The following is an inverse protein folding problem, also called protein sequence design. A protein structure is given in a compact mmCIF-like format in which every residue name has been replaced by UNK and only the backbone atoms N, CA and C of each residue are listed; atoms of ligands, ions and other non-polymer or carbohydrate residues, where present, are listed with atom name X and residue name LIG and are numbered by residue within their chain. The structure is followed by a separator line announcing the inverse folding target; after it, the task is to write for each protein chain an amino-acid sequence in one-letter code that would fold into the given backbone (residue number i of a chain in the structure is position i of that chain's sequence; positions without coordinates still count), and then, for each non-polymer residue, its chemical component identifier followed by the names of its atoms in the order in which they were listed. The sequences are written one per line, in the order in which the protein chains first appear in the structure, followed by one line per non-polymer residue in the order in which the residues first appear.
data_IF_965874843894
#
_entry.id   IF_965874843894
#
_cell.length_a   1.000
_cell.length_b   1.000
_cell.length_c   1.000
_cell.angle_alpha   90.00
_cell.angle_beta   90.00
_cell.angle_gamma   90.00
#
_symmetry.space_group_name_H-M   'P 1'
#
loop_
_entity.id
_entity.type
_entity.pdbx_description
1 polymer ?
#
# COMPACT_ATOMS: atom_id res chain seq x y z
N UNK A 1 37.88 33.73 14.93
CA UNK A 1 37.00 34.23 14.10
C UNK A 1 36.43 32.71 12.97
N UNK A 2 35.25 31.87 13.52
CA UNK A 2 35.00 30.71 12.96
C UNK A 2 34.34 30.80 11.94
N UNK A 3 34.58 31.12 10.76
CA UNK A 3 33.27 31.24 9.42
C UNK A 3 32.12 30.31 9.04
N UNK A 4 31.45 30.74 9.82
CA UNK A 4 29.91 29.75 9.48
C UNK A 4 29.79 29.72 7.80
N UNK A 5 29.64 28.66 7.54
CA UNK A 5 29.24 28.26 6.22
C UNK A 5 27.66 28.30 5.95
N UNK A 6 27.28 29.42 5.54
CA UNK A 6 26.02 29.21 4.75
C UNK A 6 25.55 28.29 4.01
N UNK A 7 24.46 27.29 4.59
CA UNK A 7 23.79 26.45 3.37
C UNK A 7 22.64 27.44 2.62
N UNK A 8 23.12 27.57 1.38
CA UNK A 8 22.06 28.00 0.77
C UNK A 8 20.81 26.87 0.02
N UNK A 9 19.88 27.07 1.13
CA UNK A 9 18.72 25.80 0.49
C UNK A 9 18.20 26.94 -0.75
N UNK A 10 18.57 26.41 -2.01
CA UNK A 10 17.86 26.27 -2.98
C UNK A 10 16.10 25.71 -3.68
N UNK A 11 15.60 26.54 -3.08
CA UNK A 11 14.66 26.24 -3.88
C UNK A 11 14.07 25.73 -5.11
N UNK A 12 14.07 24.26 -5.45
CA UNK A 12 14.20 24.40 -7.05
C UNK A 12 12.46 23.82 -7.03
N UNK A 13 11.64 24.88 -8.40
CA UNK A 13 10.38 24.78 -8.96
C UNK A 13 9.54 23.68 -9.08
N UNK A 14 8.28 23.74 -8.33
CA UNK A 14 7.36 22.61 -9.12
C UNK A 14 6.73 22.62 -10.24
N UNK A 15 7.08 21.85 -11.33
CA UNK A 15 6.80 22.03 -12.46
C UNK A 15 5.47 21.10 -12.12
N UNK A 16 4.31 21.73 -12.36
CA UNK A 16 2.66 21.47 -12.62
C UNK A 16 2.16 21.10 -13.81
N UNK A 17 2.36 19.92 -14.43
CA UNK A 17 1.87 19.40 -15.43
C UNK A 17 0.30 19.36 -15.14
N UNK A 18 -0.61 20.18 -15.41
CA UNK A 18 -1.91 20.01 -15.67
C UNK A 18 -2.55 18.93 -16.69
N UNK A 19 -3.06 17.92 -15.94
CA UNK A 19 -3.97 16.88 -17.32
C UNK A 19 -5.38 16.84 -16.96
N UNK A 20 -6.24 17.98 -17.56
CA UNK A 20 -7.56 17.98 -17.33
C UNK A 20 -8.61 16.53 -17.63
N UNK A 21 -9.33 16.04 -16.61
CA UNK A 21 -10.11 14.72 -16.62
C UNK A 21 -9.07 13.22 -16.36
N UNK A 22 -8.98 13.36 -14.91
CA UNK A 22 -8.45 12.08 -14.36
C UNK A 22 -7.07 11.87 -13.71
N UNK A 23 -6.25 13.13 -14.16
CA UNK A 23 -4.64 12.72 -14.41
C UNK A 23 -4.23 13.22 -12.24
N UNK A 24 -3.89 11.70 -11.70
CA UNK A 24 -3.00 12.38 -10.72
C UNK A 24 -2.04 13.31 -10.79
N UNK A 25 -1.56 14.46 -10.23
CA UNK A 25 -0.27 15.40 -10.41
C UNK A 25 0.43 15.02 -9.66
N UNK A 26 1.21 13.95 -9.91
CA UNK A 26 2.52 13.10 -9.01
C UNK A 26 3.60 14.04 -9.04
N UNK A 27 4.22 14.98 -7.69
CA UNK A 27 5.06 15.55 -7.69
C UNK A 27 6.13 14.87 -6.99
N UNK A 28 7.58 14.54 -7.40
CA UNK A 28 8.46 14.32 -6.72
C UNK A 28 9.50 15.58 -6.73
N UNK A 29 10.23 16.16 -6.09
CA UNK A 29 11.34 16.98 -6.09
C UNK A 29 12.19 16.86 -5.09
N UNK A 30 13.29 17.16 -5.31
CA UNK A 30 14.82 17.39 -4.30
C UNK A 30 14.50 18.37 -3.47
N UNK A 31 14.41 17.83 -1.80
CA UNK A 31 14.47 19.10 -0.66
C UNK A 31 15.56 20.14 -0.53
N UNK A 32 16.52 19.02 -0.26
CA UNK A 32 17.78 19.57 0.11
C UNK A 32 19.30 18.64 -0.11
N UNK A 33 20.48 18.64 0.03
CA UNK A 33 21.44 17.66 -0.47
C UNK A 33 21.93 18.09 1.35
N UNK A 34 21.96 17.43 2.22
CA UNK A 34 22.45 17.72 3.57
C UNK A 34 23.79 16.72 3.76
N UNK A 35 24.91 17.58 3.23
CA UNK A 35 26.31 16.52 3.40
C UNK A 35 26.22 15.33 1.87
N UNK A 36 26.41 14.00 2.06
CA UNK A 36 26.27 13.01 1.20
C UNK A 36 25.14 12.54 1.22
N UNK A 37 23.66 13.25 1.80
CA UNK A 37 22.98 12.74 1.80
C UNK A 37 21.65 13.51 0.98
N UNK A 38 20.79 13.06 -0.23
CA UNK A 38 20.18 13.62 -1.03
C UNK A 38 18.20 13.42 -0.25
N UNK A 39 17.77 14.32 -0.05
CA UNK A 39 16.49 14.39 0.22
C UNK A 39 15.34 14.49 -0.20
N UNK A 40 14.75 13.73 -1.04
CA UNK A 40 13.11 14.31 -1.70
C UNK A 40 12.29 14.00 -0.75
N UNK A 41 11.17 14.77 -1.57
CA UNK A 41 9.89 14.83 -1.00
C UNK A 41 9.39 14.44 -2.53
N UNK A 42 7.78 14.02 -2.08
CA UNK A 42 6.60 13.96 -3.17
C UNK A 42 5.69 13.38 -2.82
N UNK A 43 4.48 13.45 -3.63
CA UNK A 43 3.03 12.99 -3.15
C UNK A 43 2.00 13.40 -4.58
N UNK A 44 0.92 13.48 -4.05
CA UNK A 44 0.11 14.54 -4.57
C UNK A 44 -1.39 14.74 -4.25
N UNK A 45 -2.12 15.59 -4.62
CA UNK A 45 -3.35 15.73 -3.91
C UNK A 45 -4.25 14.99 -5.03
N UNK A 46 -5.26 14.24 -4.26
CA UNK A 46 -6.34 13.64 -5.34
C UNK A 46 -7.81 13.89 -4.78
N UNK A 47 -8.90 14.47 -5.27
CA UNK A 47 -10.16 14.55 -5.27
C UNK A 47 -10.85 13.32 -5.80
N UNK A 48 -11.69 12.56 -5.12
CA UNK A 48 -12.42 11.63 -5.21
C UNK A 48 -14.04 12.06 -5.66
N UNK A 49 -14.69 11.91 -6.21
CA UNK A 49 -16.36 11.60 -6.37
C UNK A 49 -16.77 10.75 -6.77
N UNK A 50 -17.64 9.48 -6.07
CA UNK A 50 -18.21 8.75 -5.82
C UNK A 50 -19.97 8.97 -6.29
N UNK A 51 -20.48 8.04 -7.22
CA UNK A 51 -21.75 7.97 -7.06
C UNK A 51 -22.32 6.76 -6.85
N UNK A 52 -22.75 6.01 -5.26
CA UNK A 52 -22.66 4.84 -5.51
C UNK A 52 -24.57 4.27 -5.63
N UNK A 53 -25.01 2.99 -6.55
CA UNK A 53 -26.02 2.96 -6.33
C UNK A 53 -25.82 1.56 -5.97
N UNK A 54 -26.56 0.86 -4.90
CA UNK A 54 -26.83 -0.54 -4.65
C UNK A 54 -28.54 -1.20 -5.08
N UNK A 55 -28.47 -2.40 -5.42
CA UNK A 55 -29.66 -2.66 -6.06
C UNK A 55 -30.06 -3.47 -5.06
N UNK A 56 -29.14 -4.12 -3.88
CA UNK A 56 -29.99 -4.65 -2.63
C UNK A 56 -28.90 -4.61 -1.43
N UNK A 57 -30.10 -3.55 -1.01
CA UNK A 57 -29.49 -2.78 0.52
C UNK A 57 -28.98 -1.53 0.12
N UNK A 58 -27.86 -1.03 1.34
CA UNK A 58 -27.43 0.38 1.11
C UNK A 58 -26.22 -0.13 2.65
N UNK A 59 -25.40 0.71 2.22
CA UNK A 59 -24.16 1.14 2.87
C UNK A 59 -24.11 2.11 4.12
N UNK A 60 -24.35 2.16 5.31
CA UNK A 60 -24.21 3.13 5.99
C UNK A 60 -23.19 4.14 5.50
N UNK A 61 -23.63 5.34 6.62
CA UNK A 61 -22.54 6.71 6.43
C UNK A 61 -21.28 6.16 6.86
N UNK A 62 -20.09 6.76 6.14
CA UNK A 62 -18.61 6.56 6.90
C UNK A 62 -18.12 5.36 6.61
N UNK A 63 -19.20 4.40 6.02
CA UNK A 63 -18.96 3.15 5.53
C UNK A 63 -17.68 3.08 4.35
N UNK A 64 -16.46 2.22 4.88
CA UNK A 64 -15.17 1.91 4.13
C UNK A 64 -15.61 1.60 2.46
N UNK A 65 -16.65 0.98 2.16
CA UNK A 65 -17.16 0.81 0.77
C UNK A 65 -17.83 1.78 0.18
N UNK A 66 -17.78 3.21 0.50
CA UNK A 66 -18.70 4.31 0.03
C UNK A 66 -17.12 4.97 -0.56
N UNK A 67 -16.20 4.53 -0.13
CA UNK A 67 -14.98 5.30 0.08
C UNK A 67 -14.29 4.95 -1.22
N UNK A 68 -14.02 3.93 -1.81
CA UNK A 68 -13.91 2.64 -3.02
C UNK A 68 -14.21 1.39 -2.72
N UNK A 69 -13.83 0.63 -3.69
CA UNK A 69 -14.40 -0.40 -3.74
C UNK A 69 -13.57 -1.49 -2.59
N UNK A 70 -14.55 -2.15 -1.99
CA UNK A 70 -14.47 -3.31 -1.15
C UNK A 70 -15.03 -4.68 -0.74
N UNK A 71 -15.15 -5.86 -1.99
CA UNK A 71 -15.47 -6.56 -2.49
C UNK A 71 -16.74 -7.28 -1.21
N UNK A 72 -16.11 -7.47 -0.03
CA UNK A 72 -17.02 -8.32 1.19
C UNK A 72 -17.57 -7.38 2.28
N UNK A 73 -17.68 -5.95 1.21
CA UNK A 73 -18.76 -4.40 2.09
C UNK A 73 -20.00 -4.81 0.80
N UNK A 74 -19.91 -5.16 -0.49
CA UNK A 74 -20.91 -5.39 -1.08
C UNK A 74 -22.68 -5.81 -0.40
N UNK A 75 -23.77 -4.88 -0.22
CA UNK A 75 -24.96 -5.26 0.50
C UNK A 75 -25.38 -6.82 -0.40
N UNK A 76 -26.03 -7.25 -0.01
CA UNK A 76 -26.50 -8.46 -1.01
C UNK A 76 -27.53 -9.36 0.33
N UNK A 77 -27.87 -8.29 1.27
CA UNK A 77 -28.75 -8.74 2.31
C UNK A 77 -30.11 -8.81 2.11
N UNK A 78 -30.92 -8.81 0.91
CA UNK A 78 -32.45 -8.13 0.63
C UNK A 78 -32.88 -7.32 1.22
N UNK A 79 -32.25 -6.35 1.01
CA UNK A 79 -32.85 -5.16 1.74
C UNK A 79 -33.66 -4.19 0.56
N UNK A 80 -34.49 -3.30 0.20
CA UNK A 80 -35.36 -2.69 -0.31
C UNK A 80 -34.21 -1.81 -1.38
N UNK A 81 -33.85 -1.50 -2.76
CA UNK A 81 -33.00 -0.97 -3.26
C UNK A 81 -33.20 0.76 -2.76
N UNK A 82 -31.87 1.40 -2.56
CA UNK A 82 -32.23 2.72 -1.92
C UNK A 82 -31.70 3.67 -2.99
N UNK A 83 -31.69 5.02 -3.04
CA UNK A 83 -31.16 5.66 -3.90
C UNK A 83 -29.92 6.42 -3.68
N UNK A 84 -29.53 6.18 -5.15
CA UNK A 84 -27.76 6.14 -5.11
C UNK A 84 -26.95 7.21 -4.32
N UNK A 85 -26.18 7.32 -3.35
CA UNK A 85 -25.59 8.36 -3.01
C UNK A 85 -24.55 9.03 -3.35
N UNK A 86 -23.79 9.95 -3.18
CA UNK A 86 -22.73 10.38 -3.59
C UNK A 86 -21.92 10.99 -2.54
N UNK A 87 -20.73 10.44 -2.37
CA UNK A 87 -19.45 10.70 -1.66
C UNK A 87 -18.40 11.76 -2.53
N UNK A 88 -17.73 12.34 -1.72
CA UNK A 88 -16.58 13.17 -2.30
C UNK A 88 -15.61 13.48 -1.45
N UNK A 89 -14.27 13.36 -1.50
CA UNK A 89 -13.01 13.50 -0.84
C UNK A 89 -12.33 13.54 -1.28
N UNK A 90 -10.89 14.37 -0.65
CA UNK A 90 -9.54 14.56 -0.88
C UNK A 90 -8.60 13.32 -0.01
N UNK A 91 -9.08 11.93 0.50
CA UNK A 91 -8.40 11.54 1.62
C UNK A 91 -7.52 10.51 0.82
N UNK A 92 -7.36 10.38 -0.43
CA UNK A 92 -6.00 9.70 -0.82
C UNK A 92 -4.94 10.80 -1.01
N UNK A 93 -4.75 11.89 -0.61
CA UNK A 93 -3.94 12.81 -0.79
C UNK A 93 -2.86 12.12 0.11
N UNK A 94 -1.72 12.01 -0.65
CA UNK A 94 -0.66 11.59 -0.58
C UNK A 94 0.77 12.10 -0.41
N UNK A 95 1.46 12.03 0.77
CA UNK A 95 2.98 13.06 1.48
C UNK A 95 4.12 11.52 1.12
N UNK A 96 5.21 11.69 1.20
CA UNK A 96 6.25 11.25 0.98
C UNK A 96 7.41 11.88 1.07
N UNK A 97 8.40 11.46 2.34
CA UNK A 97 9.81 11.93 2.30
C UNK A 97 10.51 10.37 2.23
N UNK A 98 11.98 10.69 1.59
CA UNK A 98 12.89 10.03 1.06
C UNK A 98 13.80 10.17 1.17
N UNK A 99 14.69 9.91 1.42
CA UNK A 99 16.54 9.97 1.89
C UNK A 99 17.48 8.65 1.19
N UNK A 100 18.70 8.91 0.50
CA UNK A 100 19.66 8.65 -0.33
C UNK A 100 21.18 8.82 0.31
N UNK A 101 21.18 8.26 1.74
CA UNK A 101 22.67 8.97 1.67
C UNK A 101 23.97 7.70 1.60
N UNK A 102 24.83 8.24 0.88
CA UNK A 102 25.65 7.91 -0.06
C UNK A 102 26.98 7.62 1.11
N UNK A 103 27.51 6.39 1.43
CA UNK A 103 28.74 5.86 2.58
C UNK A 103 30.09 5.94 1.68
N UNK A 104 30.82 6.14 2.40
CA UNK A 104 32.26 6.14 2.04
C UNK A 104 32.91 5.07 1.06
N UNK A 105 32.23 3.72 1.75
CA UNK A 105 32.69 2.15 0.54
C UNK A 105 31.70 2.00 -0.72
N UNK A 106 31.13 3.17 -1.04
CA UNK A 106 30.21 3.29 -1.92
C UNK A 106 28.85 2.59 -2.25
N UNK A 107 28.51 1.84 -1.09
CA UNK A 107 27.15 1.60 -0.35
C UNK A 107 26.16 2.75 -0.22
N UNK A 108 24.85 2.85 -0.13
CA UNK A 108 23.63 3.72 0.14
C UNK A 108 22.90 2.98 1.00
N UNK A 109 22.65 4.04 2.16
CA UNK A 109 21.75 3.58 2.94
C UNK A 109 20.69 4.80 2.33
N UNK A 110 19.00 4.03 2.12
CA UNK A 110 17.63 4.79 2.18
C UNK A 110 16.60 4.73 3.07
N UNK A 111 15.85 5.55 3.24
CA UNK A 111 14.80 5.74 3.84
C UNK A 111 13.72 6.57 3.20
N UNK A 112 12.66 5.75 3.57
CA UNK A 112 10.97 6.47 3.11
C UNK A 112 9.98 6.32 4.30
N UNK A 113 8.92 7.48 4.00
CA UNK A 113 8.23 7.67 4.70
C UNK A 113 6.99 8.13 3.99
N UNK A 114 6.15 7.25 3.75
CA UNK A 114 4.82 7.76 3.23
C UNK A 114 3.37 7.50 3.63
N UNK A 115 2.96 8.68 3.85
CA UNK A 115 1.54 9.18 4.24
C UNK A 115 0.15 9.34 3.54
N UNK A 116 -0.95 8.85 4.00
CA UNK A 116 -2.02 9.36 3.31
C UNK A 116 -3.64 9.07 4.16
N UNK A 117 -4.44 9.80 3.92
CA UNK A 117 -5.73 10.16 5.00
C UNK A 117 -7.09 9.17 4.90
N UNK A 118 -6.49 7.63 3.86
CA UNK A 118 -7.68 7.33 3.70
C UNK A 118 -7.94 5.89 4.63
N UNK A 119 -9.36 5.78 4.93
CA UNK A 119 -9.43 4.54 5.56
C UNK A 119 -9.17 4.96 6.96
N UNK A 120 -8.95 6.13 7.55
CA UNK A 120 -8.69 6.19 9.13
C UNK A 120 -9.73 6.46 9.45
N UNK A 121 -10.18 6.14 11.28
CA UNK A 121 -11.10 6.90 11.68
C UNK A 121 -10.94 8.11 11.95
N UNK A 122 -11.76 9.42 12.48
CA UNK A 122 -11.65 10.42 13.29
C UNK A 122 -12.51 11.80 12.86
N UNK A 123 -13.14 11.35 11.82
CA UNK A 123 -13.74 12.39 11.26
C UNK A 123 -14.74 12.43 10.20
N UNK A 124 -16.02 13.51 10.31
CA UNK A 124 -17.19 12.93 9.62
C UNK A 124 -17.40 14.58 9.04
N UNK A 125 -18.61 14.11 7.71
CA UNK A 125 -18.89 15.09 7.36
C UNK A 125 -19.87 16.31 7.93
N UNK A 126 -20.18 16.08 8.81
CA UNK A 126 -21.04 16.65 9.51
C UNK A 126 -20.69 17.84 10.52
N UNK A 127 -19.14 17.35 11.01
CA UNK A 127 -17.90 18.32 12.07
C UNK A 127 -17.23 18.03 11.36
N UNK A 128 -16.15 18.98 11.24
CA UNK A 128 -14.89 19.30 10.54
C UNK A 128 -14.44 18.52 9.68
N UNK A 129 -14.67 17.23 9.29
CA UNK A 129 -14.70 16.25 8.46
C UNK A 129 -13.02 16.14 8.17
N UNK A 130 -12.34 15.82 9.21
CA UNK A 130 -11.15 15.53 10.03
C UNK A 130 -10.74 14.46 9.64
N UNK A 131 -9.57 14.03 9.28
CA UNK A 131 -9.28 12.68 9.19
C UNK A 131 -7.66 12.58 9.87
N UNK A 132 -7.15 11.50 10.36
CA UNK A 132 -5.78 11.25 10.69
C UNK A 132 -4.83 10.83 9.75
N UNK A 133 -4.00 11.41 9.48
CA UNK A 133 -2.97 10.70 8.53
C UNK A 133 -2.80 9.21 9.17
N UNK A 134 -1.95 8.04 8.22
CA UNK A 134 -1.69 7.32 8.85
C UNK A 134 -0.34 6.60 7.77
N UNK A 135 0.03 5.93 8.25
CA UNK A 135 1.78 5.29 7.73
C UNK A 135 1.18 4.21 6.47
N UNK A 136 1.40 4.73 5.69
CA UNK A 136 1.88 3.71 4.18
C UNK A 136 2.96 3.26 4.39
N UNK A 137 4.06 3.30 4.02
CA UNK A 137 5.21 2.55 3.93
C UNK A 137 6.28 3.67 5.03
N UNK A 138 6.83 2.93 6.00
CA UNK A 138 8.30 4.06 6.72
C UNK A 138 9.03 2.48 7.09
N UNK A 139 10.13 2.41 5.91
CA UNK A 139 11.42 1.59 5.98
C UNK A 139 12.82 2.21 5.83
N UNK A 140 13.52 1.45 5.86
CA UNK A 140 15.24 1.51 5.96
C UNK A 140 15.61 0.37 4.80
N UNK A 141 16.71 0.53 4.23
CA UNK A 141 17.33 -0.34 2.98
C UNK A 141 18.68 -0.13 3.14
N UNK A 142 19.07 -1.13 3.16
CA UNK A 142 21.03 -1.12 2.83
C UNK A 142 21.20 -2.23 2.69
N UNK A 143 22.11 -2.55 1.82
CA UNK A 143 22.61 -3.60 1.25
C UNK A 143 21.90 -5.14 0.95
N UNK A 144 20.93 -4.41 0.19
CA UNK A 144 19.98 -5.61 -0.07
C UNK A 144 18.95 -6.01 1.27
N UNK A 145 19.18 -5.72 2.25
CA UNK A 145 18.29 -5.61 3.16
C UNK A 145 17.21 -4.50 3.12
N UNK A 146 15.69 -4.49 3.75
CA UNK A 146 15.11 -3.97 4.21
C UNK A 146 14.75 -4.14 5.53
N UNK A 147 14.10 -2.96 6.12
CA UNK A 147 14.04 -3.28 7.80
C UNK A 147 12.30 -2.12 7.90
N UNK A 148 11.28 -2.24 8.50
CA UNK A 148 9.77 -1.71 8.62
C UNK A 148 8.80 -2.14 8.06
N UNK A 149 8.11 -1.08 7.79
CA UNK A 149 6.76 -0.80 7.00
C UNK A 149 6.83 -1.01 5.44
N UNK A 150 6.37 -2.03 4.55
CA UNK A 150 6.55 -2.15 2.96
C UNK A 150 6.03 -2.95 2.92
N UNK A 151 5.44 -2.63 1.29
CA UNK A 151 4.59 -3.95 0.69
C UNK A 151 5.06 -5.30 0.89
N UNK A 152 4.47 -6.54 1.44
CA UNK A 152 4.66 -7.38 1.31
C UNK A 152 5.40 -8.27 0.45
N UNK A 153 6.48 -8.97 0.53
CA UNK A 153 7.12 -9.75 -0.61
C UNK A 153 5.69 -10.87 -1.04
N UNK A 154 5.32 -11.09 -0.67
CA UNK A 154 3.93 -11.90 -0.95
C UNK A 154 3.48 -11.24 -2.25
N UNK A 155 3.28 -9.53 -2.48
CA UNK A 155 2.97 -8.54 -2.90
C UNK A 155 3.84 -8.33 -4.29
N UNK A 156 2.85 -8.28 -5.79
CA UNK A 156 3.93 -7.93 -6.63
C UNK A 156 3.21 -6.41 -7.02
N UNK A 157 3.45 -5.13 -6.84
CA UNK A 157 3.22 -3.68 -7.05
C UNK A 157 3.56 -3.68 -8.60
N UNK A 158 4.01 -4.06 -9.87
CA UNK A 158 4.32 -3.94 -11.08
C UNK A 158 3.37 -4.65 -11.42
N UNK A 159 2.44 -5.75 -11.07
CA UNK A 159 1.50 -6.07 -12.25
C UNK A 159 -0.07 -5.35 -11.50
N UNK A 160 -0.08 -4.43 -10.65
CA UNK A 160 -1.19 -3.38 -10.30
C UNK A 160 -1.66 -2.89 -11.33
N UNK A 161 -3.12 -2.53 -11.59
CA UNK A 161 -3.45 -1.78 -12.83
C UNK A 161 -3.67 -0.75 -12.78
N UNK A 162 -3.47 0.36 -13.62
CA UNK A 162 -3.89 1.47 -13.48
C UNK A 162 -4.83 1.90 -13.16
N UNK A 163 -6.07 2.52 -12.15
CA UNK A 163 -7.00 2.39 -12.06
C UNK A 163 -7.27 3.64 -11.19
N UNK A 164 -8.78 4.04 -11.47
CA UNK A 164 -9.59 5.23 -10.76
C UNK A 164 -9.92 4.92 -9.11
N UNK A 165 -10.05 3.62 -9.02
CA UNK A 165 -10.26 3.05 -7.41
C UNK A 165 -9.14 2.96 -7.05
N UNK A 166 -9.29 3.04 -5.91
CA UNK A 166 -8.03 3.11 -4.73
C UNK A 166 -7.02 1.65 -5.13
N UNK A 167 -7.68 0.25 -4.82
CA UNK A 167 -6.88 -0.51 -4.96
C UNK A 167 -7.04 -1.33 -6.32
N UNK A 168 -8.30 -1.03 -6.76
CA UNK A 168 -8.59 -1.40 -8.38
C UNK A 168 -9.09 -3.10 -8.30
N UNK A 169 -8.80 -4.10 -9.17
CA UNK A 169 -9.65 -5.48 -9.10
C UNK A 169 -9.02 -6.28 -7.81
N UNK A 170 -9.99 -5.51 -6.67
CA UNK A 170 -9.83 -5.95 -5.27
C UNK A 170 -9.62 -7.36 -4.64
N UNK A 171 -10.47 -8.15 -5.89
CA UNK A 171 -11.14 -9.92 -5.50
C UNK A 171 -9.99 -10.42 -6.02
N UNK A 172 -9.13 -10.05 -6.25
CA UNK A 172 -7.93 -11.20 -6.89
C UNK A 172 -6.42 -10.69 -6.33
N UNK A 173 -6.15 -9.22 -5.80
CA UNK A 173 -5.07 -8.57 -4.82
C UNK A 173 -4.30 -8.94 -4.03
N UNK A 174 -3.29 -9.64 -4.21
CA UNK A 174 -2.70 -9.17 -2.45
C UNK A 174 -2.07 -8.03 -2.60
N UNK A 175 -2.80 -7.22 -1.22
CA UNK A 175 -2.94 -5.69 -0.98
C UNK A 175 -2.19 -5.29 0.56
N UNK A 176 -1.40 -6.15 0.91
CA UNK A 176 -1.17 -5.66 2.53
C UNK A 176 0.64 -5.04 2.70
N UNK A 177 0.58 -4.37 3.66
CA UNK A 177 1.85 -3.56 4.01
C UNK A 177 2.27 -4.19 5.36
N UNK A 178 3.12 -4.65 5.61
CA UNK A 178 3.94 -5.61 6.76
C UNK A 178 5.01 -5.20 7.15
N UNK A 179 4.96 -4.47 8.67
CA UNK A 179 6.46 -4.75 9.02
C UNK A 179 7.09 -5.86 8.67
N UNK A 180 8.69 -5.62 8.41
CA UNK A 180 9.11 -6.69 7.96
C UNK A 180 10.91 -6.74 8.31
N UNK A 181 11.16 -8.01 8.42
CA UNK A 181 12.99 -8.04 7.72
C UNK A 181 12.55 -8.42 6.26
N UNK A 182 13.40 -8.04 5.34
CA UNK A 182 13.20 -8.62 3.85
C UNK A 182 14.91 -8.46 3.47
N UNK A 183 15.45 -9.71 2.98
CA UNK A 183 16.40 -9.95 2.09
C UNK A 183 16.39 -9.88 0.77
N UNK A 184 17.14 -8.73 -0.44
CA UNK A 184 16.83 -9.40 -1.89
C UNK A 184 18.81 -9.40 -2.43
N UNK A 185 18.82 -10.81 -3.21
CA UNK A 185 19.54 -11.25 -3.91
C UNK A 185 19.36 -12.02 -5.37
N UNK A 186 20.20 -10.95 -6.07
CA UNK A 186 19.82 -10.95 -7.67
C UNK A 186 18.23 -11.43 -7.58
N UNK A 187 17.79 -12.40 -8.67
CA UNK A 187 16.36 -12.47 -8.37
C UNK A 187 15.03 -12.63 -7.19
N UNK A 188 15.69 -12.90 -6.22
CA UNK A 188 15.51 -13.25 -5.52
C UNK A 188 14.85 -12.36 -3.77
N UNK A 189 13.95 -13.09 -3.91
CA UNK A 189 13.73 -12.11 -1.88
C UNK A 189 13.14 -13.10 -1.06
N UNK A 190 13.87 -12.96 0.31
CA UNK A 190 12.71 -13.71 0.96
C UNK A 190 12.61 -12.32 2.58
N UNK A 191 11.60 -12.72 3.03
CA UNK A 191 10.78 -12.21 4.30
C UNK A 191 10.36 -12.55 5.14
N UNK A 192 10.80 -12.19 6.63
CA UNK A 192 9.85 -12.14 7.93
C UNK A 192 9.17 -11.17 8.08
N UNK A 193 7.38 -11.07 8.07
CA UNK A 193 6.17 -10.22 8.12
C UNK A 193 5.91 -10.16 9.06
N UNK A 194 5.49 -9.40 9.65
CA UNK A 194 4.44 -9.17 11.05
C UNK A 194 2.90 -10.26 10.09
N UNK A 195 2.43 -11.28 11.00
CA UNK A 195 1.43 -11.44 11.20
C UNK A 195 0.29 -11.23 11.37
N UNK A 196 -1.23 -11.27 10.75
CA UNK A 196 -2.44 -11.15 11.25
C UNK A 196 -3.59 -11.89 10.20
N UNK A 197 -4.40 -12.68 10.67
CA UNK A 197 -5.25 -13.53 10.68
C UNK A 197 -6.76 -12.70 9.93
N UNK A 198 -7.83 -13.36 9.34
CA UNK A 198 -8.92 -13.20 9.24
C UNK A 198 -9.41 -14.27 9.09
N UNK A 199 -10.25 -14.77 9.93
CA UNK A 199 -11.11 -15.96 9.80
C UNK A 199 -12.18 -15.67 10.57
N UNK A 200 -13.27 -17.02 9.31
CA UNK A 200 -14.86 -16.61 9.56
C UNK A 200 -15.17 -18.00 10.48
N UNK A 201 -16.08 -17.54 11.65
CA UNK A 201 -16.35 -18.25 12.54
C UNK A 201 -17.42 -18.91 11.87
N UNK A 202 -18.02 -20.44 12.80
CA UNK A 202 -18.85 -21.34 12.21
C UNK A 202 -20.07 -19.99 11.78
N UNK A 203 -20.28 -19.41 12.67
CA UNK A 203 -21.74 -18.11 12.47
C UNK A 203 -21.79 -17.92 11.82
N UNK A 204 -20.67 -17.34 10.63
CA UNK A 204 -20.34 -16.31 9.39
C UNK A 204 -19.88 -15.12 9.73
N UNK A 205 -19.55 -14.96 11.14
CA UNK A 205 -18.61 -13.91 11.98
C UNK A 205 -17.35 -13.49 11.12
N UNK A 206 -16.93 -12.62 10.83
CA UNK A 206 -15.52 -12.04 11.20
C UNK A 206 -14.86 -11.90 11.66
N UNK A 207 -13.48 -12.73 12.24
CA UNK A 207 -12.69 -12.46 13.51
C UNK A 207 -11.49 -12.29 12.91
N UNK A 208 -10.96 -11.44 13.24
CA UNK A 208 -9.17 -11.18 13.40
C UNK A 208 -8.60 -11.53 14.22
N UNK A 209 -7.60 -12.11 14.03
CA UNK A 209 -6.50 -12.72 15.30
C UNK A 209 -5.36 -11.93 15.05
N UNK A 210 -4.30 -12.05 16.01
CA UNK A 210 -3.29 -11.10 16.06
C UNK A 210 -2.20 -12.39 16.93
N UNK A 211 -2.64 -13.81 17.00
CA UNK A 211 -1.88 -14.62 17.93
C UNK A 211 -1.27 -15.74 17.37
N UNK A 212 -0.67 -15.05 16.64
CA UNK A 212 0.49 -16.49 15.82
C UNK A 212 1.80 -15.90 16.25
N UNK A 213 2.61 -17.12 17.01
CA UNK A 213 4.19 -16.95 17.61
C UNK A 213 5.12 -16.82 16.45
N UNK A 214 4.68 -16.82 15.67
CA UNK A 214 6.32 -16.88 14.29
C UNK A 214 5.90 -15.72 12.95
N UNK A 215 6.51 -15.43 12.79
CA UNK A 215 6.85 -14.32 11.61
C UNK A 215 5.82 -15.26 10.38
N UNK A 216 5.09 -14.32 9.52
CA UNK A 216 4.92 -14.62 8.03
C UNK A 216 5.91 -14.94 7.28
N UNK A 217 6.33 -15.99 6.63
CA UNK A 217 7.63 -15.92 6.24
C UNK A 217 7.65 -15.96 4.62
N UNK A 218 8.23 -15.11 3.84
CA UNK A 218 7.80 -15.32 2.66
C UNK A 218 8.81 -15.53 1.48
N UNK A 219 9.36 -16.02 0.00
CA UNK A 219 10.25 -16.55 -0.76
C UNK A 219 9.59 -16.06 -2.02
N UNK A 220 10.17 -14.97 -2.87
CA UNK A 220 9.71 -14.63 -3.82
C UNK A 220 10.96 -14.70 -5.19
N UNK A 221 10.89 -14.98 -6.32
CA UNK A 221 11.39 -14.81 -7.60
C UNK A 221 10.90 -13.73 -8.76
N UNK A 222 11.55 -13.52 -9.06
CA UNK A 222 11.15 -12.31 -10.41
C UNK A 222 12.01 -12.56 -11.67
N UNK A 223 11.00 -13.45 -12.43
CA UNK A 223 11.81 -13.44 -14.00
C UNK A 223 11.78 -12.45 -14.69
N UNK A 224 13.21 -11.54 -15.03
CA UNK A 224 13.15 -10.32 -16.25
C UNK A 224 13.13 -10.54 -17.69
N UNK A 225 12.77 -10.38 -18.27
CA UNK A 225 13.01 -10.78 -19.88
C UNK A 225 13.09 -8.95 -19.92
N UNK A 226 12.85 -8.94 -21.91
CA UNK A 226 13.07 -7.63 -22.61
C UNK A 226 11.15 -7.50 -22.73
N UNK A 227 10.91 -8.64 -22.58
CA UNK A 227 9.24 -8.21 -23.25
C UNK A 227 8.60 -7.69 -21.49
N UNK A 228 9.21 -7.87 -20.63
CA UNK A 228 8.61 -7.95 -18.92
C UNK A 228 9.18 -8.37 -17.84
N UNK A 229 8.26 -9.27 -17.27
CA UNK A 229 8.36 -10.11 -16.23
C UNK A 229 7.66 -10.83 -15.76
N UNK A 230 7.91 -12.10 -15.27
CA UNK A 230 7.35 -13.09 -14.36
C UNK A 230 7.62 -12.89 -12.52
N UNK A 231 7.03 -13.18 -11.86
CA UNK A 231 6.63 -13.27 -10.49
C UNK A 231 6.01 -14.36 -9.89
N UNK A 232 7.02 -15.48 -9.30
CA UNK A 232 6.26 -16.53 -8.46
C UNK A 232 6.68 -16.14 -6.88
N UNK A 233 5.80 -15.93 -6.07
CA UNK A 233 6.01 -15.97 -4.55
C UNK A 233 5.41 -16.68 -4.03
N UNK A 234 5.76 -17.03 -2.79
CA UNK A 234 5.27 -18.43 -1.90
C UNK A 234 5.29 -17.80 -0.30
N UNK A 235 4.15 -18.04 0.48
CA UNK A 235 4.13 -17.48 1.83
C UNK A 235 3.93 -18.90 2.50
N UNK A 236 4.29 -19.04 4.19
CA UNK A 236 4.30 -20.48 4.75
C UNK A 236 4.17 -19.24 5.90
N UNK A 237 2.88 -19.71 7.21
CA UNK A 237 3.09 -18.88 8.05
C UNK A 237 1.64 -19.87 8.94
N UNK A 238 1.69 -19.50 10.00
CA UNK A 238 0.62 -19.66 11.34
C UNK A 238 -0.17 -19.06 11.18
N UNK A 239 -1.85 -19.71 11.09
CA UNK A 239 -3.11 -19.28 11.33
C UNK A 239 -3.20 -19.85 12.66
N UNK A 240 -3.81 -18.81 13.13
CA UNK A 240 -4.37 -19.16 15.27
C UNK A 240 -5.89 -18.53 15.30
N UNK A 241 -6.64 -19.30 16.44
CA UNK A 241 -7.80 -19.26 16.73
C UNK A 241 -7.75 -18.88 17.69
N UNK A 242 -7.66 -18.11 18.43
CA UNK A 242 -8.06 -17.80 20.15
C UNK A 242 -8.96 -17.22 21.03
N UNK A 243 -10.16 -17.66 21.27
CA UNK A 243 -11.09 -17.36 21.54
C UNK A 243 -11.45 -17.87 23.45
N UNK A 244 -12.13 -17.28 23.85
CA UNK A 244 -12.50 -17.88 24.78
C UNK A 244 -12.44 -19.21 25.21
N UNK A 245 -13.42 -19.58 23.84
CA UNK A 245 -14.02 -21.39 23.97
C UNK A 245 -12.93 -22.12 23.26
N UNK A 246 -12.58 -21.45 22.23
CA UNK A 246 -11.46 -22.27 21.66
C UNK A 246 -9.88 -21.55 21.41
N UNK A 247 -8.75 -22.66 21.32
CA UNK A 247 -7.16 -22.32 21.23
C UNK A 247 -6.43 -23.02 19.74
N UNK A 248 -6.54 -22.67 18.71
CA UNK A 248 -6.35 -23.43 17.74
C UNK A 248 -5.30 -22.81 16.76
N UNK A 249 -4.34 -23.96 16.60
CA UNK A 249 -3.41 -22.99 15.32
C UNK A 249 -3.31 -24.22 14.32
N UNK A 250 -2.79 -23.22 12.86
CA UNK A 250 -2.71 -24.14 12.00
C UNK A 250 -1.35 -23.97 10.84
N UNK A 251 -0.51 -24.58 10.18
CA UNK A 251 0.20 -24.16 9.71
C UNK A 251 -0.45 -24.31 7.82
N UNK A 252 0.23 -22.89 7.30
CA UNK A 252 -0.57 -22.52 6.25
C UNK A 252 0.58 -22.38 5.22
N UNK A 253 0.19 -22.17 3.61
CA UNK A 253 0.93 -22.31 2.70
C UNK A 253 0.38 -21.66 1.03
N UNK A 254 0.65 -20.37 0.93
CA UNK A 254 0.45 -20.11 -0.24
C UNK A 254 1.45 -19.45 -1.58
N UNK A 255 0.95 -19.19 -2.68
CA UNK A 255 1.67 -19.42 -3.82
C UNK A 255 0.82 -18.24 -4.83
N UNK A 256 1.33 -17.57 -5.14
CA UNK A 256 1.17 -16.05 -5.92
C UNK A 256 1.83 -16.26 -7.35
N UNK A 257 1.45 -16.15 -8.68
CA UNK A 257 1.85 -16.01 -9.88
C UNK A 257 1.15 -14.62 -10.40
N UNK A 258 2.54 -13.85 -10.96
CA UNK A 258 1.69 -12.49 -11.55
C UNK A 258 2.88 -11.94 -12.23
N UNK A 259 2.50 -11.07 -12.98
CA UNK A 259 3.68 -10.66 -13.90
C UNK A 259 2.99 -9.43 -14.85
N UNK A 260 3.77 -8.53 -15.55
CA UNK A 260 3.49 -8.11 -16.49
C UNK A 260 3.99 -8.05 -18.27
N UNK A 261 3.45 -8.57 -19.43
CA UNK A 261 4.02 -8.43 -20.31
C UNK A 261 3.73 -7.16 -21.27
N UNK A 262 5.05 -6.60 -21.68
CA UNK A 262 4.93 -5.63 -22.51
C UNK A 262 4.81 -5.75 -23.90
N UNK A 263 3.92 -4.73 -24.81
CA UNK A 263 3.90 -4.58 -26.52
C UNK A 263 3.57 -3.31 -26.93
N UNK A 264 4.37 -2.55 -27.28
CA UNK A 264 4.74 -1.61 -27.67
C UNK A 264 4.48 -0.02 -26.46
N UNK A 265 3.35 0.13 -26.58
CA UNK A 265 2.72 1.70 -25.86
C UNK A 265 2.22 0.81 -24.79
N UNK A 266 1.44 -0.54 -24.95
CA UNK A 266 0.57 -1.40 -23.76
C UNK A 266 1.18 -2.14 -23.33
N UNK A 267 0.55 -2.43 -22.33
CA UNK A 267 1.14 -4.00 -21.17
C UNK A 267 -0.52 -4.64 -21.13
N UNK A 268 -0.02 -5.85 -20.79
CA UNK A 268 -0.97 -6.68 -20.01
C UNK A 268 -0.27 -6.96 -18.60
N UNK A 269 -1.10 -7.06 -17.48
CA UNK A 269 -1.02 -7.03 -16.40
C UNK A 269 -1.96 -8.66 -15.70
N UNK A 270 -1.24 -8.93 -14.95
CA UNK A 270 -2.24 -10.36 -14.62
C UNK A 270 -1.38 -11.09 -13.17
N UNK A 271 -2.47 -11.41 -12.25
CA UNK A 271 -2.26 -11.64 -10.91
C UNK A 271 -3.18 -12.81 -10.33
#
# INVERSE_FOLDING_TARGET
MTTAKKNNLTLSALAVQTALLGGLLTASANAAELGSTEVKYGGYIKLDAIWSDFSDGSLGSQHIGRDFYVPGTTPVSGGEPKDAVFDMHARQSRFNLSTDTKLDDGSSIKTKIELDFIASTGGNERVTNSYSPRIRQAYVTYKGWLFGQAWSNFQNVSALPETLDFVGPADGTVFVRQAMAKYTIGNWSFSAENPESTITSEGGARVVTDDASMPDFTARYTYKADWGHLVVAALGRELTYKVATADESETSFGISASGRVNFGKNNLKFM
#
